data_IF_736747869958
#
_entry.id   IF_736747869958
#
_cell.length_a   1.000
_cell.length_b   1.000
_cell.length_c   1.000
_cell.angle_alpha   90.00
_cell.angle_beta   90.00
_cell.angle_gamma   90.00
#
_symmetry.space_group_name_H-M   'P 1'
#
loop_
_entity.id
_entity.type
_entity.pdbx_description
1 polymer ?
#
# COMPACT_ATOMS: atom_id res chain seq x y z
N UNK A 1 -7.83 -2.02 -20.37
CA UNK A 1 -7.78 -3.46 -20.16
C UNK A 1 -7.08 -3.35 -18.35
N UNK A 2 -8.06 -4.20 -17.69
CA UNK A 2 -7.11 -4.04 -16.28
C UNK A 2 -6.15 -5.41 -16.45
N UNK A 3 -4.67 -4.71 -15.83
CA UNK A 3 -3.79 -5.65 -16.52
C UNK A 3 -3.56 -6.79 -15.08
N UNK A 4 -3.25 -8.12 -15.37
CA UNK A 4 -3.24 -9.23 -14.29
C UNK A 4 -2.36 -9.33 -13.69
N UNK A 5 -1.53 -8.24 -14.16
CA UNK A 5 -0.18 -8.47 -13.08
C UNK A 5 0.51 -7.31 -12.51
N UNK A 6 1.17 -7.37 -11.34
CA UNK A 6 1.36 -5.67 -10.95
C UNK A 6 2.45 -4.89 -11.75
N UNK A 7 2.72 -3.78 -11.98
CA UNK A 7 3.61 -3.09 -12.67
C UNK A 7 4.13 -1.91 -11.94
N UNK A 8 5.62 -1.31 -12.08
CA UNK A 8 6.26 -0.51 -11.36
C UNK A 8 5.14 0.43 -12.05
N UNK A 9 5.49 1.72 -10.85
CA UNK A 9 5.33 3.26 -11.14
C UNK A 9 5.74 3.74 -11.98
N UNK A 10 5.60 5.01 -12.83
CA UNK A 10 6.81 5.71 -13.71
C UNK A 10 7.96 6.12 -13.07
N UNK A 11 8.80 6.32 -13.80
CA UNK A 11 10.05 7.02 -13.50
C UNK A 11 10.26 8.20 -12.42
N UNK A 12 10.97 7.68 -11.33
CA UNK A 12 10.88 8.71 -10.14
C UNK A 12 10.59 8.72 -9.45
N UNK A 13 9.60 7.37 -9.08
CA UNK A 13 8.17 7.55 -8.47
C UNK A 13 8.27 6.05 -7.10
N UNK A 14 7.82 6.41 -6.30
CA UNK A 14 7.40 4.58 -5.42
C UNK A 14 6.12 4.46 -5.33
N UNK A 15 5.27 3.45 -5.32
CA UNK A 15 4.21 3.10 -5.56
C UNK A 15 4.07 2.14 -3.99
N UNK A 16 2.80 2.11 -3.38
CA UNK A 16 2.39 1.76 -1.93
C UNK A 16 1.26 1.23 -2.17
N UNK A 17 1.14 -0.52 -2.36
CA UNK A 17 -0.03 -1.31 -2.61
C UNK A 17 -0.38 -1.20 -1.15
N UNK A 18 -1.78 -1.29 -0.67
CA UNK A 18 -2.22 -1.42 0.46
C UNK A 18 -3.45 -2.38 0.38
N UNK A 19 -3.95 -3.13 1.53
CA UNK A 19 -5.22 -3.99 1.36
C UNK A 19 -5.47 -3.94 3.04
N UNK A 20 -6.58 -3.94 3.25
CA UNK A 20 -7.48 -4.95 4.52
C UNK A 20 -7.89 -6.53 4.53
N UNK A 21 -7.54 -7.10 5.56
CA UNK A 21 -8.23 -8.30 5.91
C UNK A 21 -9.12 -8.47 7.36
N UNK A 22 -10.59 -8.98 7.12
CA UNK A 22 -11.16 -8.90 8.00
C UNK A 22 -11.55 -10.69 8.20
N UNK A 23 -11.38 -11.13 9.62
CA UNK A 23 -11.65 -12.23 10.14
C UNK A 23 -12.95 -12.39 11.08
N UNK A 24 -13.87 -13.19 11.00
CA UNK A 24 -15.18 -13.76 11.35
C UNK A 24 -15.31 -13.02 12.73
N UNK A 25 -13.86 -13.31 13.52
CA UNK A 25 -13.95 -12.90 14.88
C UNK A 25 -13.76 -11.53 14.91
N UNK A 26 -14.05 -10.59 14.42
CA UNK A 26 -13.56 -8.97 14.45
C UNK A 26 -11.99 -8.79 13.97
N UNK A 27 -11.20 -9.86 14.75
CA UNK A 27 -9.85 -9.43 14.25
C UNK A 27 -9.58 -9.20 12.78
N UNK A 28 -8.55 -7.57 12.64
CA UNK A 28 -8.37 -7.30 11.60
C UNK A 28 -7.04 -6.71 10.48
N UNK A 29 -6.49 -6.96 9.94
CA UNK A 29 -5.27 -6.06 9.63
C UNK A 29 -5.17 -5.65 8.54
N UNK A 30 -4.47 -4.48 8.54
CA UNK A 30 -4.17 -3.31 7.79
C UNK A 30 -2.68 -3.64 7.17
N UNK A 31 -2.24 -3.67 5.65
CA UNK A 31 -1.19 -3.92 5.24
C UNK A 31 -0.33 -3.42 3.98
N UNK A 32 0.61 -2.94 3.91
CA UNK A 32 1.31 -2.97 2.27
C UNK A 32 2.42 -3.01 2.00
N UNK A 33 2.89 -2.75 0.81
CA UNK A 33 4.17 -2.80 0.12
C UNK A 33 4.63 -1.94 -0.53
N UNK A 34 5.80 -1.42 -0.06
CA UNK A 34 6.50 -0.17 -0.88
C UNK A 34 7.50 -0.62 -1.49
N UNK A 35 7.48 0.02 -3.37
CA UNK A 35 8.24 -0.23 -4.18
C UNK A 35 8.66 0.69 -4.95
N UNK A 36 9.40 0.45 -5.21
CA UNK A 36 10.47 1.79 -6.50
C UNK A 36 10.02 1.54 -7.65
N UNK A 37 10.07 2.65 -8.83
CA UNK A 37 9.65 2.50 -10.46
C UNK A 37 10.59 1.32 -11.14
N UNK A 38 11.42 0.38 -10.68
CA UNK A 38 12.30 -0.51 -10.85
C UNK A 38 11.56 -1.68 -10.33
N UNK A 39 10.03 -1.18 -9.50
CA UNK A 39 9.39 -3.09 -8.42
C UNK A 39 10.71 -3.78 -7.32
N UNK A 40 11.78 -2.96 -7.31
CA UNK A 40 12.49 -3.16 -5.96
C UNK A 40 11.76 -2.69 -4.71
N UNK A 41 11.88 -4.02 -4.00
CA UNK A 41 11.17 -3.98 -2.56
C UNK A 41 11.98 -2.73 -1.84
N UNK A 42 11.32 -2.12 -1.19
CA UNK A 42 11.82 -0.92 -0.20
C UNK A 42 10.97 -1.16 1.25
N UNK A 43 9.55 -1.54 1.41
CA UNK A 43 9.50 -1.74 3.02
C UNK A 43 8.10 -2.22 2.28
N UNK A 44 7.62 -3.12 3.38
CA UNK A 44 6.57 -3.62 3.68
C UNK A 44 6.07 -3.41 4.91
N UNK A 45 4.51 -3.53 5.50
CA UNK A 45 4.35 -3.42 6.87
C UNK A 45 2.60 -4.39 6.94
N UNK A 46 2.27 -4.53 7.88
CA UNK A 46 1.13 -4.71 8.90
C UNK A 46 1.03 -4.35 9.68
N UNK A 47 -0.21 -4.37 10.00
CA UNK A 47 -0.60 -4.00 11.84
C UNK A 47 -2.12 -4.33 11.97
N UNK A 48 -2.23 -4.91 13.26
CA UNK A 48 -3.25 -5.63 13.95
C UNK A 48 -4.41 -4.79 14.41
N UNK A 49 -5.96 -4.67 14.21
CA UNK A 49 -7.01 -4.04 14.50
C UNK A 49 -8.20 -5.14 15.08
N UNK A 50 -8.95 -4.18 15.42
CA UNK A 50 -10.06 -4.95 15.94
C UNK A 50 -11.17 -4.17 14.76
N UNK A 51 -12.28 -4.59 14.22
CA UNK A 51 -13.11 -3.62 13.72
C UNK A 51 -14.52 -5.20 13.10
N UNK A 52 -15.49 -4.49 12.30
CA UNK A 52 -16.05 -5.13 11.95
C UNK A 52 -16.71 -4.86 10.40
N UNK A 53 -16.45 -3.90 9.45
CA UNK A 53 -16.28 -3.18 8.31
C UNK A 53 -15.26 -3.02 7.73
N UNK A 54 -15.55 -4.51 6.34
CA UNK A 54 -14.14 -4.16 5.61
C UNK A 54 -13.87 -3.16 4.89
N UNK A 55 -14.99 -2.19 4.47
CA UNK A 55 -14.97 -1.09 3.65
C UNK A 55 -13.98 0.14 4.27
N UNK A 56 -14.05 -0.13 5.39
CA UNK A 56 -13.86 1.17 6.39
C UNK A 56 -12.00 0.43 6.96
N UNK A 57 -11.88 -0.44 6.73
CA UNK A 57 -10.45 -0.80 6.91
C UNK A 57 -9.94 -0.63 5.78
N UNK A 58 -10.55 -0.65 4.90
CA UNK A 58 -10.05 -0.93 3.32
C UNK A 58 -8.82 1.12 3.33
N UNK A 59 -9.84 2.03 3.94
CA UNK A 59 -9.81 3.57 4.11
C UNK A 59 -8.64 3.63 5.12
N UNK A 60 -8.68 2.62 6.18
CA UNK A 60 -8.05 2.61 7.22
C UNK A 60 -6.58 2.61 6.73
N UNK A 61 -6.14 1.32 6.45
CA UNK A 61 -4.94 1.03 5.61
C UNK A 61 -4.16 2.45 5.32
N UNK A 62 -5.13 3.40 4.28
CA UNK A 62 -4.11 4.59 3.46
C UNK A 62 -4.07 5.51 4.95
N UNK A 63 -4.97 5.52 5.88
CA UNK A 63 -4.41 6.41 6.62
C UNK A 63 -3.24 6.23 7.71
N UNK A 64 -3.47 4.71 7.92
CA UNK A 64 -2.26 3.84 8.31
C UNK A 64 -0.95 4.38 7.86
N UNK A 65 -1.11 4.49 6.44
CA UNK A 65 0.63 5.76 5.81
C UNK A 65 1.17 6.59 6.78
N UNK A 66 0.25 6.94 7.63
CA UNK A 66 0.99 8.04 8.23
C UNK A 66 2.40 7.72 9.17
N UNK A 67 2.30 6.23 10.08
CA UNK A 67 2.92 5.73 10.91
C UNK A 67 4.38 4.77 9.85
N UNK A 68 4.06 5.06 8.34
CA UNK A 68 4.87 3.95 7.80
C UNK A 68 5.55 4.81 6.53
N UNK A 69 5.82 5.94 6.07
CA UNK A 69 6.37 7.21 6.05
C UNK A 69 7.50 7.45 6.33
N UNK A 70 8.48 7.50 5.52
CA UNK A 70 9.89 7.87 6.35
C UNK A 70 10.78 8.83 5.57
N UNK A 71 11.15 9.86 5.90
CA UNK A 71 11.75 10.98 5.70
C UNK A 71 12.40 11.02 3.83
N UNK A 72 13.29 9.81 3.66
CA UNK A 72 13.56 9.41 2.39
C UNK A 72 12.59 9.38 1.29
N UNK A 73 11.00 9.03 1.72
CA UNK A 73 10.18 8.87 0.22
C UNK A 73 9.68 10.01 0.14
N UNK A 74 9.72 11.23 0.51
CA UNK A 74 9.54 12.84 0.41
C UNK A 74 10.68 13.21 -0.81
N UNK A 75 11.83 12.27 -1.26
CA UNK A 75 12.35 12.68 -2.20
C UNK A 75 12.65 12.57 -3.76
N UNK A 76 11.42 11.52 -3.37
CA UNK A 76 10.62 11.23 -4.66
C UNK A 76 9.66 11.90 -5.50
N UNK A 77 9.72 11.94 -6.90
CA UNK A 77 8.86 13.10 -8.03
C UNK A 77 7.66 12.90 -7.31
N UNK A 78 7.05 11.69 -6.80
CA UNK A 78 5.67 11.41 -6.62
C UNK A 78 5.70 9.99 -6.05
N UNK A 79 4.45 9.87 -5.63
CA UNK A 79 3.59 8.46 -4.43
C UNK A 79 2.92 8.17 -5.81
N UNK A 80 2.51 6.94 -5.52
CA UNK A 80 1.52 5.97 -6.50
C UNK A 80 0.57 5.21 -5.12
N UNK A 81 -0.55 5.44 -4.61
CA UNK A 81 -1.05 4.67 -3.48
C UNK A 81 -1.80 4.01 -4.52
N UNK A 82 -1.96 2.72 -4.33
CA UNK A 82 -2.97 1.73 -5.24
C UNK A 82 -3.46 0.78 -4.37
N UNK A 83 -5.07 0.61 -4.33
CA UNK A 83 -5.65 -0.04 -3.64
C UNK A 83 -6.44 -1.10 -4.45
N UNK A 84 -7.22 -1.91 -3.65
CA UNK A 84 -8.34 -3.14 -4.74
C UNK A 84 -9.58 -2.68 -4.42
N UNK A 85 -10.19 -1.55 -3.80
CA UNK A 85 -11.23 -1.29 -3.40
C UNK A 85 -11.88 -0.08 -4.59
N UNK A 86 -12.35 -0.23 -5.55
CA UNK A 86 -12.69 0.75 -6.53
C UNK A 86 -13.73 1.93 -6.11
N UNK A 87 -14.05 2.14 -4.51
CA UNK A 87 -14.94 2.91 -4.16
C UNK A 87 -14.17 3.95 -3.36
N UNK A 88 -13.38 3.04 -1.87
CA UNK A 88 -12.48 3.46 -1.47
C UNK A 88 -11.76 4.83 -2.39
N UNK A 89 -10.77 4.25 -3.41
CA UNK A 89 -10.00 4.72 -4.69
C UNK A 89 -10.62 5.63 -5.08
N UNK A 90 -11.80 6.10 -5.82
CA UNK A 90 -13.05 7.14 -6.27
C UNK A 90 -13.35 7.96 -5.07
N UNK A 91 -13.45 7.63 -3.99
CA UNK A 91 -13.93 8.75 -2.77
C UNK A 91 -12.37 9.32 -2.39
N UNK A 92 -11.46 8.75 -2.97
CA UNK A 92 -10.07 9.69 -2.15
C UNK A 92 -9.60 10.34 -3.70
N UNK A 93 -9.70 9.81 -4.49
CA UNK A 93 -9.44 10.64 -6.25
C UNK A 93 -10.52 11.70 -5.94
N UNK A 94 -11.38 11.54 -5.97
CA UNK A 94 -12.18 13.25 -5.54
C UNK A 94 -12.27 13.87 -4.82
N UNK A 95 -11.73 13.64 -3.69
CA UNK A 95 -11.59 14.54 -2.19
C UNK A 95 -9.84 15.11 -2.60
N UNK A 96 -9.07 14.13 -3.45
CA UNK A 96 -8.11 14.61 -3.30
C UNK A 96 -7.79 16.10 -4.56
N UNK A 97 -8.80 15.84 -5.81
CA UNK A 97 -8.38 16.46 -6.82
C UNK A 97 -9.90 17.47 -6.16
N UNK A 98 -10.40 17.50 -5.27
CA UNK A 98 -11.62 19.21 -4.19
C UNK A 98 -10.51 19.89 -3.47
N UNK A 99 -9.59 19.47 -2.85
CA UNK A 99 -8.59 20.11 -2.24
C UNK A 99 -8.46 21.42 -2.73
N UNK A 100 -9.13 22.71 -1.42
CA UNK A 100 -8.68 23.95 -1.70
C UNK A 100 -6.84 24.06 -1.27
N UNK A 101 -6.41 25.21 -2.05
CA UNK A 101 -5.14 25.63 -1.56
C UNK A 101 -4.00 24.49 -1.84
N UNK A 102 -3.89 23.50 -2.72
CA UNK A 102 -3.23 22.00 -2.32
C UNK A 102 -3.54 21.26 -0.94
N UNK A 103 -3.80 22.00 0.48
CA UNK A 103 -4.60 21.62 1.54
C UNK A 103 -5.37 20.37 1.59
N UNK A 104 -5.25 19.12 2.15
CA UNK A 104 -6.30 18.38 2.89
C UNK A 104 -6.28 18.71 3.94
N UNK A 105 -8.05 18.84 4.41
CA UNK A 105 -7.91 19.43 5.90
C UNK A 105 -8.63 18.17 6.84
N UNK A 106 -8.31 17.18 6.17
CA UNK A 106 -8.72 15.50 6.79
C UNK A 106 -6.71 15.44 7.51
N UNK A 107 -6.91 15.39 8.86
CA UNK A 107 -5.63 15.37 9.76
C UNK A 107 -4.91 13.77 9.49
N UNK A 108 -5.58 13.06 9.02
CA UNK A 108 -5.48 11.51 8.58
C UNK A 108 -4.62 11.12 7.30
N UNK A 109 -4.92 12.20 6.33
CA UNK A 109 -4.05 12.37 5.33
C UNK A 109 -3.16 13.92 4.82
N UNK A 110 -3.40 14.72 6.03
CA UNK A 110 -2.38 15.55 5.53
C UNK A 110 -0.80 15.62 5.64
N UNK A 111 -0.44 14.22 6.21
CA UNK A 111 1.23 14.09 6.05
C UNK A 111 1.57 13.56 4.31
N UNK A 112 0.07 13.69 3.64
CA UNK A 112 0.22 13.49 2.04
C UNK A 112 0.71 14.72 1.27
N UNK A 113 0.57 16.09 1.95
CA UNK A 113 1.07 17.47 1.55
C UNK A 113 2.37 17.39 1.43
N UNK A 114 3.36 16.53 2.04
CA UNK A 114 4.39 16.70 1.66
C UNK A 114 5.47 15.96 1.02
N UNK A 115 4.55 15.63 0.30
CA UNK A 115 4.75 14.34 -1.19
C UNK A 115 4.49 15.21 -2.33
N UNK A 116 5.94 15.49 -3.17
CA UNK A 116 6.18 16.40 -4.55
C UNK A 116 4.59 15.87 -5.57
N UNK A 117 4.14 14.28 -5.46
CA UNK A 117 2.96 14.32 -6.10
C UNK A 117 2.15 13.48 -5.27
N UNK A 118 0.92 13.28 -5.74
CA UNK A 118 0.08 12.18 -4.96
C UNK A 118 -0.39 11.39 -6.12
N UNK A 119 -0.75 10.08 -6.56
CA UNK A 119 -1.88 9.47 -7.32
C UNK A 119 -2.01 8.73 -6.67
N UNK A 120 -3.75 8.41 -6.28
CA UNK A 120 -4.40 7.19 -6.16
C UNK A 120 -5.37 6.52 -7.63
N UNK A 121 -4.50 5.32 -7.20
CA UNK A 121 -4.82 4.09 -8.10
C UNK A 121 -5.91 3.10 -7.84
N UNK A 122 -6.35 2.63 -8.53
CA UNK A 122 -7.18 1.38 -8.64
C UNK A 122 -6.56 -0.21 -9.03
N UNK A 123 -5.97 -0.77 -8.29
CA UNK A 123 -5.52 -2.16 -9.01
C UNK A 123 -6.74 -3.32 -8.89
N UNK A 124 -6.29 -4.65 -9.71
CA UNK A 124 -7.22 -5.44 -9.39
C UNK A 124 -6.62 -6.61 -8.37
N UNK A 125 -7.10 -7.34 -7.54
CA UNK A 125 -6.84 -8.47 -6.38
C UNK A 125 -5.19 -8.74 -6.96
N UNK A 126 -5.17 -9.71 -8.45
CA UNK A 126 -4.26 -10.23 -8.98
C UNK A 126 -2.63 -8.99 -8.69
N UNK A 127 -2.97 -7.81 -9.15
CA UNK A 127 -2.07 -6.88 -8.66
C UNK A 127 -1.18 -6.33 -7.43
N UNK A 128 -2.33 -6.58 -5.95
CA UNK A 128 -2.50 -6.64 -4.75
C UNK A 128 -2.06 -8.08 -4.07
N UNK A 129 -1.52 -8.86 -4.53
CA UNK A 129 -1.23 -9.91 -4.11
C UNK A 129 -0.01 -9.43 -2.53
N UNK A 130 0.94 -8.87 -2.47
CA UNK A 130 2.24 -8.66 -1.62
C UNK A 130 1.40 -7.70 -0.58
N UNK A 131 0.26 -7.09 -1.02
CA UNK A 131 -0.78 -6.17 0.16
C UNK A 131 -1.61 -7.31 0.73
N UNK A 132 -2.13 -8.00 0.08
CA UNK A 132 -3.18 -9.05 0.54
C UNK A 132 -2.10 -9.56 1.94
N UNK A 133 -1.09 -9.93 1.18
CA UNK A 133 -0.16 -10.91 2.07
C UNK A 133 -0.21 -10.90 3.44
N UNK A 134 0.72 -9.35 2.89
CA UNK A 134 0.85 -8.22 4.45
C UNK A 134 -0.23 -7.91 5.42
N UNK A 135 -1.56 -7.93 4.88
CA UNK A 135 -2.75 -7.58 5.21
C UNK A 135 -3.38 -8.87 6.59
N UNK A 136 -3.04 -10.27 5.75
CA UNK A 136 -3.59 -11.13 6.30
C UNK A 136 -2.03 -11.55 7.54
N UNK A 137 -1.37 -11.40 7.62
CA UNK A 137 -0.12 -11.44 8.46
C UNK A 137 -0.50 -10.30 8.99
N UNK A 138 -0.48 -9.06 9.61
CA UNK A 138 -0.74 -8.22 10.34
C UNK A 138 -2.26 -8.20 10.81
N UNK A 139 -3.08 -9.26 10.76
CA UNK A 139 -3.67 -9.76 11.65
C UNK A 139 -3.66 -10.51 12.91
N UNK A 140 -2.55 -11.14 12.86
CA UNK A 140 -1.40 -11.75 13.94
C UNK A 140 -0.44 -10.75 14.61
N UNK A 141 0.01 -10.32 13.70
CA UNK A 141 1.23 -9.35 14.58
C UNK A 141 1.79 -7.95 13.69
N UNK A 142 1.74 -7.44 14.48
CA UNK A 142 1.86 -6.07 13.91
C UNK A 142 3.54 -5.90 13.33
N UNK A 143 3.47 -5.46 11.95
CA UNK A 143 5.31 -5.78 11.73
C UNK A 143 5.68 -4.54 11.08
N UNK A 144 6.92 -4.18 10.49
CA UNK A 144 7.69 -3.22 9.86
C UNK A 144 8.43 -3.95 8.88
N UNK A 145 8.61 -4.48 7.47
CA UNK A 145 9.89 -5.06 7.43
C UNK A 145 10.72 -4.02 6.32
N UNK A 146 12.08 -3.21 6.70
CA UNK A 146 12.61 -2.65 5.63
C UNK A 146 14.09 -3.04 4.84
N UNK A 147 14.13 -4.47 5.25
CA UNK A 147 15.33 -4.83 4.00
C UNK A 147 14.68 -6.77 4.16
N UNK A 148 15.04 -7.47 3.02
CA UNK A 148 14.35 -8.74 2.72
C UNK A 148 15.64 -9.62 4.13
N UNK A 149 16.11 -9.50 4.02
CA UNK A 149 17.01 -10.29 5.33
C UNK A 149 16.21 -10.63 6.89
N UNK A 150 15.49 -10.04 7.41
CA UNK A 150 14.54 -10.06 8.42
C UNK A 150 14.20 -11.53 8.36
N UNK A 151 14.37 -12.41 9.17
CA UNK A 151 14.15 -13.31 9.52
C UNK A 151 12.85 -14.06 10.12
N UNK A 152 11.88 -13.04 10.29
CA UNK A 152 10.42 -13.04 10.66
C UNK A 152 9.62 -12.92 9.43
N UNK A 153 9.98 -12.65 8.09
CA UNK A 153 9.59 -12.52 6.48
C UNK A 153 9.53 -14.02 5.78
N UNK A 154 8.15 -14.75 5.99
CA UNK A 154 7.63 -15.71 5.60
C UNK A 154 7.90 -15.76 4.51
N UNK A 155 8.26 -17.02 4.06
CA UNK A 155 8.50 -17.41 2.64
C UNK A 155 7.66 -17.67 1.33
N UNK A 156 6.05 -17.19 1.60
CA UNK A 156 4.93 -16.82 0.96
C UNK A 156 5.19 -15.64 0.22
N UNK A 157 5.56 -14.70 1.37
CA UNK A 157 5.74 -13.26 0.92
C UNK A 157 7.11 -13.53 -0.07
N UNK A 158 8.05 -13.90 0.04
CA UNK A 158 9.10 -13.90 -0.73
C UNK A 158 8.97 -14.43 -2.21
N UNK A 159 8.08 -15.61 -2.00
CA UNK A 159 7.39 -16.41 -3.13
C UNK A 159 6.92 -15.43 -4.44
N UNK A 160 5.79 -14.47 -3.66
CA UNK A 160 5.13 -13.76 -4.15
C UNK A 160 5.82 -12.64 -5.01
N UNK A 161 6.59 -12.48 -4.24
CA UNK A 161 7.43 -10.88 -4.82
C UNK A 161 8.41 -11.54 -5.70
N UNK A 162 9.22 -12.82 -5.74
CA UNK A 162 9.92 -13.35 -6.49
C UNK A 162 8.96 -13.24 -8.05
N UNK A 163 7.62 -14.14 -8.02
CA UNK A 163 6.86 -14.17 -8.95
C UNK A 163 6.94 -12.83 -9.84
N UNK A 164 6.23 -11.73 -8.95
CA UNK A 164 6.25 -10.92 -9.92
C UNK A 164 7.19 -10.00 -10.06
N UNK A 165 8.88 -9.94 -9.48
CA UNK A 165 9.03 -9.14 -10.13
C UNK A 165 10.06 -10.54 -11.48
N UNK A 166 10.10 -11.58 -11.65
CA UNK A 166 10.08 -12.41 -12.66
C UNK A 166 9.18 -11.94 -13.68
N UNK A 167 7.89 -12.15 -13.52
CA UNK A 167 6.99 -11.30 -14.34
C UNK A 167 7.18 -10.54 -15.08
N UNK A 168 7.96 -9.59 -14.50
CA UNK A 168 8.89 -7.89 -14.92
C UNK A 168 10.10 -8.18 -15.80
N UNK A 169 10.59 -9.73 -15.50
CA UNK A 169 11.72 -9.68 -16.35
C UNK A 169 13.02 -8.80 -15.28
N UNK A 170 12.83 -8.71 -14.16
CA UNK A 170 13.83 -8.10 -13.41
C UNK A 170 14.62 -9.03 -12.74
N UNK A 171 14.91 -10.15 -13.07
CA UNK A 171 15.74 -10.96 -12.52
C UNK A 171 15.79 -12.29 -14.19
#
# INVERSE_FOLDING_TARGET
MLSNSWHPPPPGWIKINVDAALKCNNMAGVGGVVRDEKGQFLLAFGADFVHWDISQLELMAIFFLKNIVKDWMFEYQGVMIEGDNSNIIKALQIGWKKRKNKDITDERLAFLNDFNQVLFSFCSRNCNKLADICANLGVFNSFTWVDLWDKYIPPSFLSCLKEECDALGLF
#
